data_IF_949456998499
#
_entry.id   IF_949456998499
#
_cell.length_a   1.000
_cell.length_b   1.000
_cell.length_c   1.000
_cell.angle_alpha   90.00
_cell.angle_beta   90.00
_cell.angle_gamma   90.00
#
_symmetry.space_group_name_H-M   'P 1'
#
loop_
_entity.id
_entity.type
_entity.pdbx_description
1 polymer ?
#
# COMPACT_ATOMS: atom_id res chain seq x y z
N UNK A 1 -7.73 22.60 11.25
CA UNK A 1 -6.78 22.12 11.90
C UNK A 1 -5.86 22.62 11.17
N UNK A 2 -5.05 24.00 11.40
CA UNK A 2 -4.16 24.60 10.52
C UNK A 2 -2.53 23.80 10.25
N UNK A 3 -2.69 23.30 11.48
CA UNK A 3 -1.12 22.85 11.28
C UNK A 3 -1.15 21.78 10.12
N UNK A 4 -2.01 20.79 10.21
CA UNK A 4 -2.49 19.53 9.17
C UNK A 4 -2.23 20.28 8.14
N UNK A 5 -3.00 21.46 7.73
CA UNK A 5 -2.80 22.12 6.51
C UNK A 5 -1.47 22.16 5.99
N UNK A 6 -0.45 22.56 6.70
CA UNK A 6 0.53 22.92 6.24
C UNK A 6 1.31 21.21 6.26
N UNK A 7 1.19 20.64 6.95
CA UNK A 7 1.86 19.47 7.21
C UNK A 7 1.73 19.28 5.73
N UNK A 8 0.67 18.31 5.48
CA UNK A 8 -0.38 18.23 3.85
C UNK A 8 0.66 18.60 3.14
N UNK A 9 0.81 20.24 2.48
CA UNK A 9 1.61 20.71 1.43
C UNK A 9 3.03 20.34 1.78
N UNK A 10 3.46 19.90 2.68
CA UNK A 10 5.43 19.27 3.11
C UNK A 10 5.13 17.69 2.61
N UNK A 11 4.30 16.97 2.71
CA UNK A 11 4.25 15.83 2.73
C UNK A 11 3.70 15.44 1.36
N UNK A 12 3.33 16.43 0.60
CA UNK A 12 2.74 16.20 -0.95
C UNK A 12 4.74 15.51 -1.82
N UNK A 13 5.20 16.58 -1.47
CA UNK A 13 6.49 16.95 -1.90
C UNK A 13 7.78 15.40 -1.42
N UNK A 14 7.17 14.98 0.04
CA UNK A 14 8.07 14.37 0.66
C UNK A 14 8.41 13.00 0.41
N UNK A 15 9.92 12.59 -0.19
CA UNK A 15 10.14 11.10 -0.61
C UNK A 15 10.10 10.57 0.60
N UNK A 16 10.29 9.04 0.41
CA UNK A 16 10.44 8.21 1.32
C UNK A 16 10.09 6.79 1.09
N UNK A 17 10.31 5.78 2.19
CA UNK A 17 9.53 4.53 2.37
C UNK A 17 9.05 4.28 3.06
N UNK A 18 8.00 3.44 2.37
CA UNK A 18 6.93 2.70 3.78
C UNK A 18 6.57 1.44 3.68
N UNK A 19 6.09 0.76 4.12
CA UNK A 19 5.54 -0.81 4.93
C UNK A 19 4.17 -0.67 5.36
N UNK A 20 3.51 -1.74 3.82
CA UNK A 20 2.48 -2.02 4.32
C UNK A 20 2.43 -3.03 5.28
N UNK A 21 1.70 -3.45 6.40
CA UNK A 21 1.00 -4.57 6.66
C UNK A 21 -0.26 -4.76 6.78
N UNK A 22 -0.23 -6.36 6.05
CA UNK A 22 -1.55 -6.99 4.96
C UNK A 22 -1.78 -8.15 6.28
N UNK A 23 -2.93 -8.30 6.44
CA UNK A 23 -3.34 -9.25 6.57
C UNK A 23 -4.51 -10.08 5.93
N UNK A 24 -4.22 -11.38 5.61
CA UNK A 24 -4.77 -12.15 4.65
C UNK A 24 -5.75 -13.42 6.00
N UNK A 25 -7.07 -12.82 5.32
CA UNK A 25 -7.69 -13.52 6.31
C UNK A 25 -7.95 -15.16 5.72
N UNK A 26 -7.85 -15.64 4.92
CA UNK A 26 -7.81 -16.78 4.63
C UNK A 26 -6.80 -17.28 3.10
N UNK A 27 -6.19 -18.71 2.92
CA UNK A 27 -6.02 -19.06 1.44
C UNK A 27 -6.05 -18.63 0.39
N UNK A 28 -5.86 -18.57 -0.40
CA UNK A 28 -6.35 -17.59 -1.62
C UNK A 28 -5.35 -17.67 -3.06
N UNK A 29 -5.65 -18.20 -3.99
CA UNK A 29 -4.97 -18.24 -5.05
C UNK A 29 -5.36 -17.25 -5.64
N UNK A 30 -4.64 -16.65 -6.25
CA UNK A 30 -4.41 -14.72 -6.64
C UNK A 30 -3.83 -14.80 -8.41
N UNK A 31 -4.64 -14.21 -9.22
CA UNK A 31 -4.51 -13.97 -10.54
C UNK A 31 -3.11 -12.45 -10.72
N UNK A 32 -2.18 -12.30 -10.28
CA UNK A 32 -1.78 -10.90 -9.99
C UNK A 32 -1.08 -10.46 -11.77
N UNK A 33 -2.25 -10.08 -12.46
CA UNK A 33 -1.83 -9.37 -13.70
C UNK A 33 -0.98 -10.17 -14.61
N UNK A 34 -0.04 -10.13 -14.98
CA UNK A 34 0.60 -10.84 -16.34
C UNK A 34 1.45 -11.66 -15.65
N UNK A 35 1.59 -11.79 -14.09
CA UNK A 35 2.83 -12.21 -13.53
C UNK A 35 2.13 -14.07 -13.40
N UNK A 36 0.89 -13.94 -13.38
CA UNK A 36 0.41 -15.44 -13.46
C UNK A 36 -0.61 -15.59 -12.10
N UNK A 37 -0.94 -16.68 -11.63
CA UNK A 37 -1.39 -17.45 -10.77
C UNK A 37 -0.67 -17.76 -9.49
N UNK A 38 -0.51 -16.92 -8.26
CA UNK A 38 -0.20 -17.40 -7.05
C UNK A 38 -0.96 -18.14 -6.13
N UNK A 39 -0.62 -18.76 -5.55
CA UNK A 39 -1.05 -19.20 -3.93
C UNK A 39 -0.30 -18.62 -2.73
N UNK A 40 -1.60 -18.00 -2.12
CA UNK A 40 -0.82 -17.21 -0.75
C UNK A 40 -1.46 -18.00 0.51
N UNK A 41 -0.77 -18.01 1.28
CA UNK A 41 -1.33 -18.73 2.46
C UNK A 41 -1.88 -17.47 3.47
N UNK A 42 -3.44 -17.76 4.37
CA UNK A 42 -3.48 -17.05 5.57
C UNK A 42 -2.66 -16.32 6.42
N UNK A 43 -1.96 -15.16 6.58
CA UNK A 43 -1.28 -14.68 7.64
C UNK A 43 -0.98 -13.13 6.94
N UNK A 44 0.24 -13.07 7.72
CA UNK A 44 0.53 -11.22 7.71
C UNK A 44 1.49 -11.28 6.81
N UNK A 45 1.85 -10.04 6.11
CA UNK A 45 2.41 -9.87 4.65
C UNK A 45 2.92 -8.41 4.66
N UNK A 46 4.28 -8.01 4.23
CA UNK A 46 4.86 -6.86 4.47
C UNK A 46 5.03 -6.73 3.46
N UNK A 47 4.86 -5.23 2.68
CA UNK A 47 4.91 -4.82 0.85
C UNK A 47 5.92 -3.66 1.70
N UNK A 48 6.85 -3.26 1.11
CA UNK A 48 7.74 -2.23 0.80
C UNK A 48 7.79 -1.32 -0.34
N UNK A 49 7.65 -0.47 -0.32
CA UNK A 49 7.60 0.37 -1.38
C UNK A 49 8.14 1.96 -1.17
N UNK A 50 8.29 2.84 -2.00
CA UNK A 50 9.14 3.63 -2.22
C UNK A 50 8.70 4.73 -2.48
N UNK A 51 8.40 6.07 -2.59
CA UNK A 51 8.23 6.88 -3.33
C UNK A 51 9.20 8.35 -3.88
N UNK A 52 9.15 8.71 -4.64
CA UNK A 52 9.85 9.47 -4.69
C UNK A 52 9.59 11.35 -4.25
N UNK A 53 7.87 11.01 -4.39
CA UNK A 53 7.35 12.42 -4.03
C UNK A 53 6.09 11.37 -3.79
N UNK A 54 5.50 12.83 -2.99
CA UNK A 54 3.77 12.39 -2.83
C UNK A 54 3.52 10.98 -2.08
N UNK A 55 4.44 10.86 -0.80
CA UNK A 55 4.67 9.67 0.50
C UNK A 55 2.74 9.26 0.69
N UNK A 56 2.48 10.19 1.24
CA UNK A 56 0.90 10.13 1.40
C UNK A 56 0.10 10.01 0.44
N UNK A 57 0.36 10.33 -0.92
CA UNK A 57 -0.77 9.98 -1.57
C UNK A 57 -0.35 8.78 -1.98
N UNK A 58 0.29 8.46 -1.79
CA UNK A 58 1.24 6.63 -2.72
C UNK A 58 0.09 6.08 -1.95
N UNK A 59 0.44 6.37 -0.06
CA UNK A 59 -0.48 5.49 0.69
C UNK A 59 -1.85 5.52 0.64
N UNK A 60 -2.31 6.73 0.59
CA UNK A 60 -3.73 7.17 0.47
C UNK A 60 -4.09 6.19 -0.65
N UNK A 61 -3.68 5.90 -1.68
CA UNK A 61 -4.11 4.98 -2.81
C UNK A 61 -4.02 3.56 -2.68
N UNK A 62 -3.52 3.44 -1.51
CA UNK A 62 -3.08 1.66 -1.49
C UNK A 62 -4.36 1.55 -0.86
N UNK A 63 -4.65 2.44 0.16
CA UNK A 63 -5.83 2.29 1.30
C UNK A 63 -7.13 2.39 0.69
N UNK A 64 -7.18 2.93 -0.58
CA UNK A 64 -8.28 3.23 -1.15
C UNK A 64 -8.99 1.47 -1.74
N UNK A 65 -10.67 1.54 -1.42
CA UNK A 65 -10.78 0.10 -2.02
C UNK A 65 -11.39 0.05 -3.44
N UNK A 66 -11.64 1.08 -3.88
CA UNK A 66 -12.01 1.28 -5.45
C UNK A 66 -11.10 1.66 -6.17
N UNK A 67 -9.50 1.31 -6.67
CA UNK A 67 -8.85 1.72 -7.83
C UNK A 67 -8.39 0.86 -8.77
N UNK A 68 -8.48 1.58 -9.92
CA UNK A 68 -6.99 0.96 -10.69
C UNK A 68 -6.46 0.25 -10.31
N UNK A 69 -6.22 -1.29 -10.75
CA UNK A 69 -5.07 -2.00 -10.88
C UNK A 69 -3.97 -1.80 -11.18
N UNK A 70 -2.95 -1.88 -10.65
CA UNK A 70 -1.56 -0.93 -11.16
C UNK A 70 -0.40 -1.41 -10.77
N UNK A 71 -0.03 -1.49 -9.50
CA UNK A 71 0.74 -2.61 -9.11
C UNK A 71 0.53 -4.40 -8.78
N UNK A 72 1.54 -5.03 -8.93
CA UNK A 72 1.14 -6.50 -8.51
C UNK A 72 0.70 -6.31 -6.65
N UNK A 73 1.25 -5.58 -6.17
CA UNK A 73 0.54 -5.78 -4.56
C UNK A 73 -1.06 -5.25 -4.99
N UNK A 74 -1.69 -4.45 -5.72
CA UNK A 74 -2.90 -4.30 -5.53
C UNK A 74 -4.13 -5.47 -5.85
N UNK A 75 -3.28 -6.41 -6.14
CA UNK A 75 -4.27 -7.44 -6.54
C UNK A 75 -4.29 -8.38 -5.20
N UNK A 76 -3.11 -8.53 -4.38
CA UNK A 76 -3.15 -8.82 -3.14
C UNK A 76 -4.17 -7.94 -1.75
N UNK A 77 -4.01 -6.71 -2.49
CA UNK A 77 -4.86 -5.43 -1.74
C UNK A 77 -6.25 -5.93 -1.85
N UNK A 78 -6.74 -6.53 -2.94
CA UNK A 78 -8.31 -6.95 -3.07
C UNK A 78 -8.82 -8.06 -2.56
N UNK A 79 -7.94 -8.82 -1.52
CA UNK A 79 -8.08 -10.03 -0.78
C UNK A 79 -7.84 -10.13 0.74
N UNK A 80 -6.44 -9.01 0.89
CA UNK A 80 -5.96 -8.69 2.22
C UNK A 80 -6.72 -7.29 2.60
N UNK A 81 -6.14 -7.36 3.65
CA UNK A 81 -6.62 -5.56 4.67
C UNK A 81 -5.34 -5.14 5.09
N UNK A 82 -5.44 -3.56 4.31
CA UNK A 82 -3.76 -3.21 5.73
C UNK A 82 -4.51 -2.97 6.87
N UNK A 83 -3.72 -3.44 7.60
CA UNK A 83 -4.12 -3.89 8.89
C UNK A 83 -2.54 -2.15 10.01
N UNK A 84 -1.58 -2.03 9.38
CA UNK A 84 -0.88 -1.16 9.79
C UNK A 84 0.04 -0.54 8.77
N UNK A 85 0.22 0.87 8.79
CA UNK A 85 1.29 1.60 7.72
C UNK A 85 2.64 2.25 8.87
N UNK A 86 3.66 1.88 7.67
CA UNK A 86 4.57 2.73 9.04
C UNK A 86 5.89 3.07 7.71
N UNK A 87 6.34 4.23 8.08
CA UNK A 87 6.87 5.55 7.22
C UNK A 87 8.25 5.97 7.52
N UNK A 88 9.51 6.38 6.85
CA UNK A 88 10.32 6.25 7.02
C UNK A 88 10.38 7.82 5.50
N UNK A 89 10.96 8.82 6.29
CA UNK A 89 11.14 9.94 5.16
C UNK A 89 12.63 9.84 5.16
N UNK A 90 12.93 9.73 3.55
CA UNK A 90 14.38 10.02 3.07
C UNK A 90 15.00 11.03 2.90
#
# INVERSE_FOLDING_TARGET
MKHAKILWINTIMTPGIYHLIIYLPSDTSIEVGKLGRYYFQTGYYVYTGSAMRGLDQRIARHLRSEKRLHWHIDYLLQHGQIIDVTTRIT
#
